data_IF_870707292897
#
_entry.id   IF_870707292897
#
_cell.length_a   1.000
_cell.length_b   1.000
_cell.length_c   1.000
_cell.angle_alpha   90.00
_cell.angle_beta   90.00
_cell.angle_gamma   90.00
#
_symmetry.space_group_name_H-M   'P 1'
#
loop_
_entity.id
_entity.type
_entity.pdbx_description
1 polymer ?
#
# COMPACT_ATOMS: atom_id res chain seq x y z
N UNK A 1 -4.08 -9.78 21.11
CA UNK A 1 -4.01 -8.39 20.61
C UNK A 1 -3.26 -7.62 21.79
N UNK A 2 -2.13 -6.87 21.99
CA UNK A 2 -1.66 -6.05 23.09
C UNK A 2 -2.91 -5.03 24.08
N UNK A 3 -3.82 -4.44 23.14
CA UNK A 3 -4.71 -3.64 23.37
C UNK A 3 -5.56 -4.21 24.50
N UNK A 4 -5.56 -5.42 24.37
CA UNK A 4 -6.91 -6.50 24.66
C UNK A 4 -6.39 -7.11 26.05
N UNK A 5 -5.18 -7.34 25.96
CA UNK A 5 -4.34 -7.66 27.36
C UNK A 5 -4.15 -6.37 28.15
N UNK A 6 -4.02 -5.22 27.37
CA UNK A 6 -3.78 -3.63 28.84
C UNK A 6 -5.52 -3.53 29.08
N UNK A 7 -6.76 -3.82 28.13
CA UNK A 7 -8.52 -3.43 28.86
C UNK A 7 -8.34 -4.66 29.63
N UNK A 8 -7.85 -5.82 29.54
CA UNK A 8 -8.12 -6.76 30.45
C UNK A 8 -8.05 -6.88 31.71
N UNK A 9 -6.09 -6.39 31.78
CA UNK A 9 -5.22 -5.88 33.24
C UNK A 9 -6.16 -4.29 33.46
N UNK A 10 -6.81 -3.51 33.03
CA UNK A 10 -7.76 -2.33 33.65
C UNK A 10 -8.59 -2.58 34.14
N UNK A 11 -9.64 -3.46 33.49
CA UNK A 11 -10.83 -4.43 33.96
C UNK A 11 -10.62 -5.25 35.30
N UNK A 12 -9.68 -5.58 35.22
CA UNK A 12 -9.76 -6.47 36.48
C UNK A 12 -8.88 -5.89 37.93
N UNK A 13 -8.39 -4.77 37.69
CA UNK A 13 -7.89 -4.22 38.74
C UNK A 13 -8.69 -3.04 39.65
N UNK A 14 -8.47 -2.84 40.97
CA UNK A 14 -9.54 -2.14 41.78
C UNK A 14 -9.21 -0.37 41.76
N UNK A 15 -10.01 0.47 42.33
CA UNK A 15 -9.65 1.65 42.52
C UNK A 15 -8.33 1.52 43.48
N UNK A 16 -7.03 2.28 43.49
CA UNK A 16 -6.88 3.66 41.98
C UNK A 16 -6.23 3.37 41.37
N UNK A 17 -5.79 2.50 41.25
CA UNK A 17 -4.22 2.00 40.06
C UNK A 17 -5.19 1.92 38.46
N UNK A 18 -6.83 2.07 38.67
CA UNK A 18 -7.65 1.91 37.31
C UNK A 18 -6.88 2.78 36.19
N UNK A 19 -6.59 4.27 36.86
CA UNK A 19 -6.62 5.20 36.16
C UNK A 19 -5.27 4.86 35.05
N UNK A 20 -4.06 4.18 36.11
CA UNK A 20 -2.71 3.82 35.67
C UNK A 20 -2.68 3.19 34.40
N UNK A 21 -3.58 2.23 34.90
CA UNK A 21 -3.93 1.06 33.67
C UNK A 21 -4.83 1.50 32.35
N UNK A 22 -5.29 2.72 32.91
CA UNK A 22 -6.43 2.84 31.33
C UNK A 22 -5.34 4.04 30.62
N UNK A 23 -4.22 4.74 31.18
CA UNK A 23 -3.81 5.15 30.53
C UNK A 23 -2.62 4.53 29.68
N UNK A 24 -2.35 3.36 30.07
CA UNK A 24 -1.48 2.15 29.29
C UNK A 24 -2.07 1.61 28.32
N UNK A 25 -3.66 1.68 28.23
CA UNK A 25 -4.43 0.47 27.62
C UNK A 25 -4.62 1.75 26.10
N UNK A 26 -5.06 3.36 26.78
CA UNK A 26 -4.89 4.29 25.62
C UNK A 26 -3.63 4.36 24.83
N UNK A 27 -2.84 4.58 25.92
CA UNK A 27 -1.18 4.76 24.97
C UNK A 27 -1.17 3.70 23.87
N UNK A 28 -1.65 2.65 23.76
CA UNK A 28 -1.51 1.21 23.03
C UNK A 28 -2.26 1.30 21.97
N UNK A 29 -3.54 1.69 22.14
CA UNK A 29 -4.37 2.56 21.20
C UNK A 29 -3.80 3.49 20.16
N UNK A 30 -2.94 4.22 21.06
CA UNK A 30 -2.26 5.35 20.28
C UNK A 30 -1.01 4.98 19.54
N UNK A 31 -0.47 3.68 19.89
CA UNK A 31 0.55 3.05 18.28
C UNK A 31 -0.51 2.44 17.84
N UNK A 32 -0.97 1.82 17.93
CA UNK A 32 -1.91 0.70 16.86
C UNK A 32 -2.38 2.15 15.72
N UNK A 33 -2.86 2.66 16.14
CA UNK A 33 -3.27 3.86 14.84
C UNK A 33 -2.21 4.44 14.37
N UNK A 34 -1.47 4.75 15.19
CA UNK A 34 -0.07 5.36 14.71
C UNK A 34 0.97 4.89 13.86
N UNK A 35 1.04 3.64 14.18
CA UNK A 35 1.99 2.36 13.37
C UNK A 35 1.25 2.57 12.16
N UNK A 36 -0.11 2.48 11.94
CA UNK A 36 -0.83 2.22 10.74
C UNK A 36 -0.59 3.18 9.53
N UNK A 37 -1.07 4.42 10.51
CA UNK A 37 -0.96 5.79 9.53
C UNK A 37 0.98 5.82 8.97
N UNK A 38 1.69 5.56 9.67
CA UNK A 38 3.07 5.38 9.26
C UNK A 38 3.00 4.73 7.92
N UNK A 39 2.68 3.55 8.69
CA UNK A 39 2.71 2.50 7.04
C UNK A 39 2.51 2.90 5.53
N UNK A 40 1.14 3.40 6.28
CA UNK A 40 0.22 3.80 5.06
C UNK A 40 0.68 5.21 4.06
N UNK A 41 0.99 5.80 4.99
CA UNK A 41 2.15 7.11 4.46
C UNK A 41 3.65 6.58 3.68
N UNK A 42 4.57 5.76 4.54
CA UNK A 42 5.42 5.05 3.53
C UNK A 42 4.77 4.73 2.58
N UNK A 43 3.83 3.91 2.12
CA UNK A 43 3.45 2.44 1.13
C UNK A 43 2.95 3.89 -0.04
N UNK A 44 1.95 4.94 0.33
CA UNK A 44 1.54 5.88 -0.43
C UNK A 44 2.71 6.48 -0.90
N UNK A 45 3.50 6.85 -0.57
CA UNK A 45 5.09 8.12 -0.74
C UNK A 45 6.08 6.89 -2.11
N UNK A 46 6.25 5.66 -1.60
CA UNK A 46 6.96 4.68 -1.89
C UNK A 46 6.15 4.72 -3.97
N UNK A 47 4.79 4.52 -3.56
CA UNK A 47 3.57 4.31 -4.66
C UNK A 47 3.87 5.61 -6.16
N UNK A 48 3.76 6.49 -5.00
CA UNK A 48 3.59 7.58 -5.81
C UNK A 48 5.27 7.86 -6.52
N UNK A 49 6.32 7.98 -5.86
CA UNK A 49 7.48 8.19 -6.54
C UNK A 49 7.80 6.40 -7.37
N UNK A 50 7.26 5.59 -7.41
CA UNK A 50 7.15 4.36 -8.33
C UNK A 50 6.19 4.81 -9.92
N UNK A 51 5.36 5.15 -9.30
CA UNK A 51 4.21 5.76 -9.98
C UNK A 51 4.78 6.57 -11.13
N UNK A 52 5.62 8.01 -10.64
CA UNK A 52 6.20 9.22 -11.75
C UNK A 52 7.01 8.51 -12.27
N UNK A 53 8.01 7.14 -11.97
CA UNK A 53 8.99 6.77 -12.43
C UNK A 53 8.76 5.94 -13.65
N UNK A 54 7.26 4.99 -13.62
CA UNK A 54 6.81 4.10 -14.65
C UNK A 54 6.25 5.26 -15.23
N UNK A 55 5.73 7.02 -15.14
CA UNK A 55 5.10 7.43 -16.09
C UNK A 55 6.19 8.31 -16.61
N UNK A 56 7.35 8.30 -16.86
CA UNK A 56 8.57 9.10 -17.65
C UNK A 56 8.88 8.26 -18.12
N UNK A 57 8.87 6.70 -18.12
CA UNK A 57 9.68 5.90 -19.00
C UNK A 57 8.69 5.51 -20.08
N UNK A 58 7.58 5.01 -20.93
CA UNK A 58 6.98 5.15 -21.97
C UNK A 58 5.67 5.11 -21.59
N UNK A 59 5.22 5.59 -23.15
CA UNK A 59 3.53 5.77 -23.35
C UNK A 59 2.60 5.08 -23.35
N UNK A 60 2.66 3.63 -22.91
CA UNK A 60 2.24 2.46 -22.40
C UNK A 60 2.00 2.59 -21.30
N UNK A 61 3.45 2.78 -20.68
CA UNK A 61 4.01 3.07 -19.20
C UNK A 61 3.03 4.16 -18.54
N UNK A 62 2.85 5.17 -19.16
CA UNK A 62 2.00 5.99 -18.37
C UNK A 62 0.84 5.95 -17.70
N UNK A 63 -0.08 5.14 -18.42
CA UNK A 63 -1.78 4.86 -17.59
C UNK A 63 -1.41 4.47 -16.55
N UNK A 64 -0.23 3.43 -16.24
CA UNK A 64 -0.08 2.43 -15.25
C UNK A 64 0.85 3.40 -14.28
N UNK A 65 1.63 4.05 -14.63
CA UNK A 65 2.18 5.37 -13.65
C UNK A 65 1.57 6.21 -13.15
N UNK A 66 0.20 6.81 -13.20
CA UNK A 66 -0.51 7.56 -12.94
C UNK A 66 -1.67 6.76 -12.12
N UNK A 67 -2.03 5.34 -12.31
CA UNK A 67 -2.90 4.23 -11.68
C UNK A 67 -1.97 4.31 -10.11
N UNK A 68 -1.07 4.01 -9.99
CA UNK A 68 -0.10 3.80 -9.18
C UNK A 68 0.41 5.05 -8.39
N UNK A 69 0.49 6.17 -8.98
CA UNK A 69 0.23 7.65 -8.19
C UNK A 69 -0.81 7.46 -7.41
N UNK A 70 -1.70 7.62 -8.22
CA UNK A 70 -3.45 7.72 -7.67
C UNK A 70 -3.48 7.13 -6.69
N UNK A 71 -3.17 5.25 -6.40
CA UNK A 71 -3.01 4.92 -5.56
C UNK A 71 -2.32 5.01 -4.17
N UNK A 72 -0.93 5.32 -4.58
CA UNK A 72 -0.54 5.88 -3.72
C UNK A 72 -1.19 7.60 -3.12
N UNK A 73 -1.82 8.39 -3.58
CA UNK A 73 -2.19 9.43 -3.21
C UNK A 73 -3.24 9.22 -1.95
N UNK A 74 -4.06 8.11 -2.46
CA UNK A 74 -4.90 7.50 -1.72
C UNK A 74 -4.43 6.51 0.12
N UNK A 75 -3.42 6.21 -0.28
CA UNK A 75 -2.95 5.63 1.02
C UNK A 75 -2.43 6.70 1.63
N UNK A 76 -1.82 7.92 1.38
CA UNK A 76 -1.56 9.21 1.94
C UNK A 76 -2.11 9.82 2.47
N UNK A 77 -3.77 9.94 1.79
CA UNK A 77 -4.89 10.40 2.94
C UNK A 77 -5.16 9.20 3.39
N UNK A 78 -5.66 7.79 3.24
CA UNK A 78 -5.94 6.82 4.53
C UNK A 78 -5.03 7.09 5.90
N UNK A 79 -3.37 7.44 5.23
CA UNK A 79 -2.89 7.49 6.37
C UNK A 79 -2.83 8.88 7.14
N UNK A 80 -3.29 9.60 6.82
CA UNK A 80 -3.51 10.96 7.35
C UNK A 80 -5.27 10.99 8.39
N UNK A 81 -5.76 10.18 7.77
CA UNK A 81 -7.33 10.36 8.43
C UNK A 81 -6.53 9.37 9.52
N UNK A 82 -6.15 8.34 9.51
CA UNK A 82 -6.40 7.73 10.82
C UNK A 82 -4.73 8.03 11.69
N UNK A 83 -4.71 8.61 11.29
CA UNK A 83 -3.31 9.72 11.74
C UNK A 83 -4.04 10.49 13.27
N UNK A 84 -4.91 11.62 12.51
CA UNK A 84 -5.60 12.07 13.06
C UNK A 84 -6.80 11.47 13.74
N UNK A 85 -7.85 11.01 13.24
CA UNK A 85 -9.04 10.25 13.85
C UNK A 85 -9.35 9.13 14.05
N UNK A 86 -8.20 8.47 13.44
CA UNK A 86 -7.96 6.84 14.30
C UNK A 86 -8.32 5.86 13.33
N UNK A 87 -8.61 4.60 14.39
CA UNK A 87 -10.10 3.95 13.30
C UNK A 87 -11.20 4.15 13.40
N UNK A 88 -11.01 5.31 12.39
CA UNK A 88 -12.92 5.81 12.50
C UNK A 88 -13.44 5.09 11.03
N UNK A 89 -14.51 5.28 11.30
CA UNK A 89 -15.23 5.03 9.79
C UNK A 89 -15.05 5.84 8.29
N UNK A 90 -14.44 6.73 8.13
CA UNK A 90 -13.87 8.09 7.53
C UNK A 90 -12.71 7.50 6.77
N UNK A 91 -12.16 6.48 7.20
CA UNK A 91 -10.95 5.75 6.27
C UNK A 91 -11.38 4.46 5.08
N UNK A 92 -12.30 4.32 5.35
CA UNK A 92 -13.44 3.19 4.98
C UNK A 92 -13.18 3.01 3.33
N UNK A 93 -13.16 4.98 2.81
CA UNK A 93 -13.53 5.01 1.27
C UNK A 93 -12.05 4.96 0.67
N UNK A 94 -11.29 6.13 0.95
CA UNK A 94 -9.73 5.98 0.67
C UNK A 94 -9.01 4.51 0.75
N UNK A 95 -9.23 3.39 1.70
CA UNK A 95 -8.89 2.53 1.74
C UNK A 95 -8.99 1.55 0.81
N UNK A 96 -10.55 1.19 0.13
CA UNK A 96 -11.27 0.61 -0.57
C UNK A 96 -10.75 1.28 -2.07
N UNK A 97 -10.66 2.47 -2.41
CA UNK A 97 -10.08 2.79 -3.43
C UNK A 97 -8.75 2.61 -4.01
N UNK A 98 -7.84 2.84 -2.95
CA UNK A 98 -6.47 3.15 -3.09
C UNK A 98 -6.43 1.63 -3.34
N UNK A 99 -7.09 0.24 -2.66
CA UNK A 99 -6.54 -1.08 -2.83
C UNK A 99 -7.02 -1.65 -3.86
N UNK A 100 -8.20 -1.14 -4.60
CA UNK A 100 -8.73 -1.58 -6.03
C UNK A 100 -7.81 -0.72 -6.92
N UNK A 101 -7.29 0.31 -6.95
CA UNK A 101 -6.62 1.39 -7.77
C UNK A 101 -4.96 0.15 -7.72
N UNK A 102 -4.37 -0.03 -6.67
CA UNK A 102 -3.33 -1.01 -6.57
C UNK A 102 -3.62 -2.38 -7.37
N UNK A 103 -4.57 -2.77 -6.86
CA UNK A 103 -4.75 -4.58 -8.00
C UNK A 103 -5.09 -4.53 -9.27
N UNK A 104 -5.69 -3.29 -9.97
CA UNK A 104 -5.82 -2.94 -11.12
C UNK A 104 -4.67 -2.72 -11.77
N UNK A 105 -3.58 -1.58 -11.47
CA UNK A 105 -2.20 -1.71 -11.65
C UNK A 105 -1.70 -2.85 -11.90
N UNK A 106 -1.24 -3.57 -10.49
CA UNK A 106 -0.94 -4.46 -10.38
C UNK A 106 -0.68 -5.86 -12.08
N UNK A 107 -2.69 -5.82 -12.05
CA UNK A 107 -3.01 -7.34 -12.90
C UNK A 107 -2.47 -5.93 -14.41
N UNK A 108 -2.94 -5.24 -14.12
CA UNK A 108 -2.38 -4.45 -15.96
C UNK A 108 -0.73 -4.64 -16.10
N UNK A 109 0.22 -4.24 -15.16
CA UNK A 109 1.25 -4.18 -15.78
C UNK A 109 2.10 -5.86 -15.56
N UNK A 110 1.57 -6.70 -15.08
CA UNK A 110 1.81 -8.21 -15.43
C UNK A 110 1.16 -8.70 -16.28
N UNK A 111 0.22 -8.15 -16.89
CA UNK A 111 -0.55 -8.92 -18.20
C UNK A 111 0.82 -7.95 -19.42
N UNK A 112 1.18 -6.65 -19.23
CA UNK A 112 2.00 -5.95 -20.29
C UNK A 112 2.78 -6.24 -20.08
N UNK A 113 4.01 -6.85 -19.01
CA UNK A 113 5.21 -7.71 -19.00
C UNK A 113 5.33 -9.10 -20.08
N UNK A 114 4.00 -9.88 -19.67
CA UNK A 114 3.63 -11.54 -20.33
C UNK A 114 3.52 -10.66 -21.97
N UNK A 115 2.72 -9.96 -22.53
CA UNK A 115 2.41 -9.58 -23.55
C UNK A 115 3.64 -9.01 -24.31
N UNK A 116 4.88 -8.25 -23.76
CA UNK A 116 6.24 -7.84 -24.40
C UNK A 116 7.08 -9.05 -24.47
N UNK A 117 6.98 -9.78 -23.72
CA UNK A 117 7.77 -11.25 -23.52
C UNK A 117 7.07 -12.19 -24.61
N UNK A 118 6.16 -12.72 -25.23
CA UNK A 118 5.78 -13.05 -26.13
C UNK A 118 6.37 -12.54 -27.73
N UNK A 119 6.11 -11.04 -27.32
CA UNK A 119 6.45 -10.28 -28.94
C UNK A 119 7.82 -9.77 -29.37
N UNK A 120 8.45 -10.91 -28.59
CA UNK A 120 10.38 -11.40 -28.53
C UNK A 120 10.57 -12.16 -29.95
N UNK A 121 10.83 -12.01 -30.61
CA UNK A 121 10.86 -13.33 -31.66
C UNK A 121 12.11 -14.08 -31.25
N UNK A 122 11.75 -14.98 -31.48
CA UNK A 122 13.10 -16.22 -31.24
C UNK A 122 13.76 -15.30 -32.55
N UNK A 123 15.43 -15.05 -32.38
CA UNK A 123 16.28 -14.82 -33.54
C UNK A 123 16.21 -16.14 -34.05
N UNK A 124 16.23 -15.87 -35.61
CA UNK A 124 16.29 -16.79 -36.93
C UNK A 124 17.26 -16.85 -36.96
N UNK A 125 17.83 -18.15 -36.15
CA UNK A 125 19.40 -18.73 -36.65
C UNK A 125 18.69 -19.96 -37.81
N UNK A 126 18.70 -20.09 -38.89
CA UNK A 126 18.96 -21.28 -39.59
C UNK A 126 19.32 -20.49 -40.72
N UNK A 127 20.53 -22.10 -41.79
CA UNK A 127 21.69 -21.63 -41.99
C UNK A 127 21.85 -21.22 -43.19
N UNK A 128 22.71 -20.69 -43.47
CA UNK A 128 23.51 -20.09 -44.83
C UNK A 128 24.25 -20.96 -45.48
N UNK A 129 24.33 -22.40 -45.78
CA UNK A 129 24.98 -22.85 -46.67
C UNK A 129 26.00 -21.90 -48.24
N UNK A 130 27.54 -21.51 -47.40
CA UNK A 130 28.21 -21.75 -48.54
C UNK A 130 28.95 -22.82 -49.17
N UNK A 131 28.41 -23.43 -50.38
CA UNK A 131 29.27 -23.84 -51.41
C UNK A 131 28.83 -23.18 -52.44
N UNK A 132 29.94 -22.97 -53.39
CA UNK A 132 30.12 -24.32 -54.45
C UNK A 132 31.45 -24.50 -54.38
#
# INVERSE_FOLDING_TARGET
>A
MALKQAVDAWAAVPEPEKAARFATAEGIRWLEWGVRSYQSILLGAALVLVGVVVAAAHRVARMIGYLMALSGLGYLAQGWIIGESGFSGGNSIPTLVSILAIVISAIWLAVSTWRMKEQTPRPSGSPESIAP
#
